data_IF_927140496478
#
_entry.id   IF_927140496478
#
_cell.length_a   1.000
_cell.length_b   1.000
_cell.length_c   1.000
_cell.angle_alpha   90.00
_cell.angle_beta   90.00
_cell.angle_gamma   90.00
#
_symmetry.space_group_name_H-M   'P 1'
#
loop_
_entity.id
_entity.type
_entity.pdbx_description
1 polymer ?
#
# COMPACT_ATOMS: atom_id res chain seq x y z
N UNK A 1 5.41 -23.94 -15.16
CA UNK A 1 6.49 -22.81 -13.76
C UNK A 1 6.06 -23.02 -12.98
N UNK A 2 6.49 -23.88 -12.01
CA UNK A 2 6.32 -23.83 -10.33
C UNK A 2 6.48 -22.69 -9.56
N UNK A 3 5.81 -22.36 -9.49
CA UNK A 3 5.48 -20.81 -8.17
C UNK A 3 6.04 -21.45 -6.68
N UNK A 4 7.00 -21.20 -6.40
CA UNK A 4 7.10 -21.08 -4.83
C UNK A 4 6.89 -19.79 -4.58
N UNK A 5 6.08 -19.68 -3.18
CA UNK A 5 6.09 -18.59 -2.56
C UNK A 5 6.79 -18.83 -1.29
N UNK A 6 7.27 -17.69 -0.91
CA UNK A 6 9.05 -17.45 -0.22
C UNK A 6 8.15 -16.99 1.07
N UNK A 7 6.90 -15.93 0.87
CA UNK A 7 5.89 -15.59 2.06
C UNK A 7 4.74 -14.88 1.40
N UNK A 8 4.04 -14.26 2.71
CA UNK A 8 2.89 -13.54 2.49
C UNK A 8 2.29 -12.63 3.41
N UNK A 9 2.41 -11.42 3.68
CA UNK A 9 1.23 -10.84 4.89
C UNK A 9 0.26 -11.44 4.44
N UNK A 10 -0.64 -10.61 6.07
CA UNK A 10 -1.89 -11.17 6.66
C UNK A 10 -2.59 -10.44 6.06
N UNK A 11 -3.59 -10.68 5.54
CA UNK A 11 -5.37 -10.31 4.88
C UNK A 11 -6.17 -9.88 5.84
N UNK A 12 -5.79 -8.73 6.65
CA UNK A 12 -6.70 -7.73 6.88
C UNK A 12 -7.54 -6.78 6.82
N UNK A 13 -8.80 -7.55 6.91
CA UNK A 13 -10.36 -7.10 6.38
C UNK A 13 -10.79 -6.85 8.13
N UNK A 14 -11.86 -5.97 7.63
CA UNK A 14 -12.93 -5.63 8.94
C UNK A 14 -13.67 -4.62 7.99
N UNK A 15 -15.12 -4.98 9.36
CA UNK A 15 -16.46 -4.48 9.00
C UNK A 15 -16.92 -3.69 9.75
N UNK A 16 -17.52 -2.79 9.52
CA UNK A 16 -17.96 -1.60 10.89
C UNK A 16 -19.05 -2.67 11.58
N UNK A 17 -18.52 -3.32 12.97
CA UNK A 17 -19.94 -3.34 13.81
C UNK A 17 -20.90 -2.84 13.58
N UNK A 18 -21.69 -2.38 13.04
CA UNK A 18 -23.26 -1.72 13.62
C UNK A 18 -24.70 -2.75 14.41
N UNK A 19 -24.03 -3.33 15.03
CA UNK A 19 -25.43 -4.40 15.64
C UNK A 19 -25.61 -4.00 16.87
N UNK A 20 -27.22 -3.40 16.99
CA UNK A 20 -27.57 -3.31 17.92
C UNK A 20 -27.79 -4.60 18.52
N UNK A 21 -26.95 -5.77 19.04
CA UNK A 21 -27.17 -6.52 20.06
C UNK A 21 -27.67 -8.42 19.28
N UNK A 22 -27.91 -7.97 18.16
CA UNK A 22 -28.51 -8.89 17.18
C UNK A 22 -27.28 -9.59 16.88
N UNK A 23 -27.42 -10.93 16.68
CA UNK A 23 -26.26 -12.30 16.63
C UNK A 23 -26.92 -12.47 14.59
N UNK A 24 -26.04 -11.91 14.38
CA UNK A 24 -25.98 -12.73 12.70
C UNK A 24 -25.87 -14.11 12.57
N UNK A 25 -26.22 -14.85 11.51
CA UNK A 25 -26.07 -16.56 11.97
C UNK A 25 -25.77 -16.34 10.63
N UNK A 26 -24.81 -15.79 9.64
CA UNK A 26 -24.24 -16.00 8.35
C UNK A 26 -23.13 -15.33 8.01
N UNK A 27 -22.15 -15.08 9.10
CA UNK A 27 -20.67 -13.75 8.63
C UNK A 27 -19.59 -14.20 7.75
N UNK A 28 -20.09 -14.82 6.17
CA UNK A 28 -19.21 -15.32 5.17
C UNK A 28 -19.07 -13.99 4.32
N UNK A 29 -17.23 -13.50 4.80
CA UNK A 29 -17.30 -12.68 4.03
C UNK A 29 -16.27 -13.12 2.89
N UNK A 30 -17.12 -12.82 1.02
CA UNK A 30 -16.56 -13.65 -0.23
C UNK A 30 -15.57 -12.98 -0.56
N UNK A 31 -14.71 -13.33 -1.08
CA UNK A 31 -13.16 -12.91 -1.90
C UNK A 31 -12.89 -12.86 -3.33
N UNK A 32 -12.97 -11.96 -3.64
CA UNK A 32 -12.63 -11.48 -5.15
C UNK A 32 -11.64 -11.30 -5.40
N UNK A 33 -11.01 -11.70 -6.35
CA UNK A 33 -9.61 -10.85 -6.83
C UNK A 33 -9.99 -10.88 -8.60
N UNK A 34 -9.40 -10.02 -9.16
CA UNK A 34 -9.63 -9.29 -10.27
C UNK A 34 -10.83 -9.97 -11.05
N UNK A 35 -12.16 -9.56 -10.09
CA UNK A 35 -13.37 -9.54 -10.59
C UNK A 35 -13.74 -11.28 -10.28
N UNK A 36 -12.89 -11.89 -10.38
CA UNK A 36 -13.08 -13.84 -10.16
C UNK A 36 -13.54 -13.81 -8.66
N UNK A 37 -14.48 -14.60 -8.00
CA UNK A 37 -14.56 -15.31 -6.43
C UNK A 37 -13.66 -16.25 -6.36
N UNK A 38 -12.96 -15.79 -5.67
CA UNK A 38 -12.45 -17.07 -4.92
C UNK A 38 -12.50 -17.67 -3.62
N UNK A 39 -13.46 -19.04 -3.97
CA UNK A 39 -14.12 -19.35 -2.98
C UNK A 39 -12.99 -19.84 -1.35
N UNK A 40 -11.82 -20.76 -1.54
CA UNK A 40 -11.01 -20.84 -0.86
C UNK A 40 -10.47 -20.15 0.07
N UNK A 41 -10.54 -18.63 -0.39
CA UNK A 41 -10.14 -17.51 0.42
C UNK A 41 -11.45 -17.19 1.04
N UNK A 42 -12.60 -17.72 0.91
CA UNK A 42 -13.94 -16.95 1.43
C UNK A 42 -13.44 -16.85 3.20
N UNK A 43 -13.69 -16.17 3.96
CA UNK A 43 -13.51 -15.38 5.40
C UNK A 43 -14.60 -15.38 6.14
N UNK A 44 -14.50 -15.67 7.17
CA UNK A 44 -15.40 -15.23 8.95
C UNK A 44 -14.86 -14.06 8.88
N UNK A 45 -16.37 -13.53 9.22
CA UNK A 45 -16.07 -11.84 9.94
C UNK A 45 -16.32 -11.85 11.53
N UNK A 46 -15.79 -12.00 12.45
CA UNK A 46 -15.78 -11.88 13.78
C UNK A 46 -16.42 -10.74 14.37
N UNK A 47 -17.72 -10.53 14.71
CA UNK A 47 -17.99 -8.98 14.97
C UNK A 47 -17.96 -8.97 16.05
N UNK A 48 -17.45 -9.28 17.14
CA UNK A 48 -16.88 -9.14 18.63
C UNK A 48 -15.74 -8.53 18.27
N UNK A 49 -14.77 -8.79 17.09
CA UNK A 49 -13.06 -8.62 16.99
C UNK A 49 -12.74 -7.58 15.97
N UNK A 50 -14.31 -7.55 14.94
CA UNK A 50 -14.32 -6.68 13.90
C UNK A 50 -12.87 -7.00 12.72
N UNK A 51 -13.03 -7.92 12.70
CA UNK A 51 -11.91 -8.89 12.31
C UNK A 51 -12.40 -9.95 11.49
N UNK A 52 -11.64 -10.38 9.97
CA UNK A 52 -12.21 -10.97 9.65
C UNK A 52 -11.17 -12.25 9.31
N UNK A 53 -11.28 -13.32 9.48
CA UNK A 53 -10.07 -14.63 9.40
C UNK A 53 -10.99 -15.60 8.36
N UNK A 54 -9.80 -16.61 7.50
CA UNK A 54 -9.78 -17.16 6.30
C UNK A 54 -11.13 -18.34 6.88
N UNK A 55 -11.88 -19.17 6.46
CA UNK A 55 -12.69 -20.03 6.49
C UNK A 55 -11.84 -20.95 7.15
N UNK A 56 -10.49 -21.66 6.08
CA UNK A 56 -10.00 -23.00 6.27
C UNK A 56 -8.96 -22.00 7.57
N UNK A 57 -8.97 -22.73 8.86
CA UNK A 57 -7.88 -22.64 9.82
C UNK A 57 -7.59 -21.63 10.48
N UNK A 58 -8.72 -21.03 10.16
CA UNK A 58 -8.95 -19.46 10.94
C UNK A 58 -7.61 -18.44 11.07
N UNK A 59 -7.19 -18.64 9.79
CA UNK A 59 -5.61 -17.81 9.88
C UNK A 59 -5.99 -16.31 9.15
N UNK A 60 -5.13 -15.56 9.38
CA UNK A 60 -5.28 -13.82 8.46
C UNK A 60 -4.13 -14.33 7.40
N UNK A 61 -3.53 -15.44 7.48
CA UNK A 61 -3.41 -15.80 5.83
C UNK A 61 -3.69 -16.85 5.15
N UNK A 62 -3.59 -16.61 3.64
CA UNK A 62 -3.90 -17.83 3.41
C UNK A 62 -2.70 -18.72 2.96
N UNK A 63 -2.97 -20.33 2.41
CA UNK A 63 -2.33 -20.79 2.26
C UNK A 63 -1.44 -20.61 1.46
N UNK A 64 -0.38 -21.44 1.40
CA UNK A 64 0.40 -20.57 0.06
C UNK A 64 0.56 -21.63 -0.89
N UNK A 65 -0.07 -22.58 -0.74
CA UNK A 65 -0.31 -23.79 -2.54
C UNK A 65 -1.46 -23.26 -3.16
N UNK A 66 -2.27 -22.56 -2.19
CA UNK A 66 -3.24 -21.99 -2.85
C UNK A 66 -3.09 -20.91 -3.69
N UNK A 67 -2.34 -19.82 -3.30
CA UNK A 67 -1.33 -18.82 -3.53
C UNK A 67 -0.97 -18.66 -4.69
N UNK A 68 0.37 -19.69 -4.99
CA UNK A 68 1.05 -20.38 -5.99
C UNK A 68 -0.08 -20.88 -6.92
N UNK A 69 -0.89 -21.42 -6.57
CA UNK A 69 -1.87 -21.72 -8.16
C UNK A 69 -2.83 -20.81 -8.24
N UNK A 70 -3.37 -19.89 -7.50
CA UNK A 70 -3.83 -18.44 -8.39
C UNK A 70 -2.62 -17.83 -9.52
N UNK A 71 -1.28 -17.90 -8.39
CA UNK A 71 -0.40 -17.06 -9.88
C UNK A 71 -0.11 -18.15 -10.67
N UNK A 72 0.05 -19.21 -10.73
CA UNK A 72 0.83 -20.07 -11.65
C UNK A 72 -0.24 -20.47 -12.68
N UNK A 73 -1.12 -21.30 -11.86
CA UNK A 73 -1.92 -22.09 -12.73
C UNK A 73 -2.94 -21.39 -13.11
N UNK A 74 -4.38 -21.20 -12.53
CA UNK A 74 -5.09 -20.43 -12.70
C UNK A 74 -5.29 -19.20 -13.23
N UNK A 75 -4.09 -18.52 -13.19
CA UNK A 75 -3.25 -16.91 -13.46
C UNK A 75 -4.00 -15.69 -13.41
N UNK A 76 -4.74 -15.80 -11.93
CA UNK A 76 -5.64 -14.72 -11.15
C UNK A 76 -4.93 -13.86 -10.60
N UNK A 77 -3.94 -14.10 -9.97
CA UNK A 77 -2.92 -13.09 -9.55
C UNK A 77 -1.75 -12.83 -10.76
N UNK A 78 -1.56 -11.65 -10.70
CA UNK A 78 -0.67 -11.34 -12.06
C UNK A 78 0.40 -10.31 -11.11
N UNK A 79 1.62 -10.64 -11.63
CA UNK A 79 2.46 -9.84 -11.25
C UNK A 79 2.43 -8.11 -11.07
N UNK A 80 2.73 -7.58 -9.78
CA UNK A 80 2.21 -6.49 -9.38
C UNK A 80 0.74 -6.25 -8.99
N UNK A 81 0.26 -5.53 -9.51
CA UNK A 81 -1.12 -4.70 -8.58
C UNK A 81 -2.43 -5.55 -9.49
N UNK A 82 -2.91 -6.56 -7.89
CA UNK A 82 -4.73 -6.69 -8.23
C UNK A 82 -5.58 -6.06 -7.66
N UNK A 83 -6.83 -6.09 -7.83
CA UNK A 83 -7.72 -5.63 -7.41
C UNK A 83 -8.25 -6.98 -6.28
N UNK A 84 -8.60 -6.46 -5.20
CA UNK A 84 -9.43 -7.49 -3.81
C UNK A 84 -10.44 -6.99 -3.69
N UNK A 85 -11.58 -7.35 -3.60
CA UNK A 85 -13.03 -7.04 -3.22
C UNK A 85 -13.48 -8.10 -2.04
N UNK A 86 -13.73 -7.86 -0.96
CA UNK A 86 -14.23 -8.64 0.00
C UNK A 86 -15.65 -7.85 -0.26
N UNK A 87 -16.66 -9.06 -0.18
CA UNK A 87 -17.77 -8.89 0.03
C UNK A 87 -18.56 -9.36 1.19
N UNK A 88 -19.16 -8.39 2.10
CA UNK A 88 -19.78 -9.29 3.05
C UNK A 88 -21.33 -9.18 3.23
N UNK A 89 -22.04 -10.22 3.02
CA UNK A 89 -23.93 -9.79 2.89
C UNK A 89 -24.40 -10.29 4.38
N UNK A 90 -24.95 -9.29 4.56
CA UNK A 90 -26.19 -8.99 5.64
C UNK A 90 -27.35 -9.96 5.55
N UNK A 91 -27.14 -11.09 6.91
CA UNK A 91 -28.33 -11.91 6.95
C UNK A 91 -29.88 -11.56 7.38
N UNK A 92 -29.77 -10.10 8.10
CA UNK A 92 -31.42 -9.92 8.21
C UNK A 92 -31.74 -8.99 7.35
N UNK A 93 -31.16 -8.61 5.82
CA UNK A 93 -31.47 -8.15 4.91
C UNK A 93 -30.46 -8.92 3.70
N UNK A 94 -30.86 -9.67 3.07
CA UNK A 94 -30.21 -10.40 1.63
C UNK A 94 -29.80 -9.26 1.09
N UNK A 95 -31.01 -7.98 1.17
CA UNK A 95 -30.38 -6.87 -0.23
C UNK A 95 -29.35 -5.97 0.46
N UNK A 96 -29.28 -6.08 1.86
CA UNK A 96 -27.50 -5.41 2.26
C UNK A 96 -26.36 -6.16 2.39
N UNK A 97 -25.55 -5.36 1.33
CA UNK A 97 -24.07 -6.34 0.88
C UNK A 97 -23.23 -4.96 1.23
N UNK A 98 -22.17 -5.55 2.13
CA UNK A 98 -20.82 -4.30 2.03
C UNK A 98 -19.80 -4.56 1.46
N UNK A 99 -19.25 -3.69 0.59
CA UNK A 99 -17.97 -3.70 -0.02
C UNK A 99 -16.43 -3.32 0.89
N UNK A 100 -15.95 -3.60 0.46
CA UNK A 100 -14.74 -3.06 1.01
C UNK A 100 -13.13 -3.55 -0.19
N UNK A 101 -13.02 -2.58 -1.13
CA UNK A 101 -11.66 -2.89 -2.01
C UNK A 101 -10.38 -1.95 -1.72
N UNK A 102 -9.59 -3.23 -1.56
CA UNK A 102 -8.34 -3.17 -1.34
C UNK A 102 -6.97 -3.74 -2.71
N UNK A 103 -5.90 -3.44 -2.70
CA UNK A 103 -5.23 -3.75 -3.49
C UNK A 103 -4.03 -5.19 -2.90
N UNK A 104 -3.71 -6.13 -3.84
CA UNK A 104 -3.00 -7.01 -3.20
C UNK A 104 -1.74 -7.28 -4.56
N UNK A 105 -0.91 -7.11 -4.23
CA UNK A 105 0.31 -7.23 -4.54
C UNK A 105 1.49 -8.75 -4.61
N UNK A 106 1.84 -8.66 -6.17
CA UNK A 106 2.51 -9.81 -6.20
C UNK A 106 4.09 -9.67 -6.61
N UNK A 107 5.42 -9.52 -5.54
CA UNK A 107 6.12 -9.70 -5.70
C UNK A 107 7.34 -10.57 -6.21
N UNK A 108 8.06 -10.18 -7.34
CA UNK A 108 9.00 -11.26 -7.60
C UNK A 108 10.62 -11.26 -6.55
N UNK A 109 11.06 -12.04 -6.20
CA UNK A 109 12.20 -12.08 -5.56
C UNK A 109 13.31 -10.91 -5.81
N UNK A 110 13.25 -10.81 -7.48
CA UNK A 110 14.00 -9.79 -8.21
C UNK A 110 13.84 -8.42 -8.12
N UNK A 111 12.75 -8.56 -7.21
CA UNK A 111 11.83 -6.86 -7.40
C UNK A 111 12.79 -6.43 -6.65
N UNK A 112 12.90 -4.75 -6.98
CA UNK A 112 13.52 -3.78 -5.69
C UNK A 112 12.59 -2.88 -5.44
N UNK A 113 12.71 -2.83 -4.01
CA UNK A 113 11.35 -2.12 -2.96
C UNK A 113 12.02 -0.72 -2.54
N UNK A 114 11.68 0.15 -2.72
CA UNK A 114 12.08 1.63 -2.45
C UNK A 114 10.97 1.73 -0.65
N UNK A 115 11.32 1.71 -0.04
CA UNK A 115 10.54 2.03 1.07
C UNK A 115 10.49 3.74 1.69
N UNK A 116 8.84 4.60 1.69
CA UNK A 116 9.19 5.72 2.34
C UNK A 116 8.26 6.04 3.13
N UNK A 117 8.26 6.31 4.37
CA UNK A 117 7.30 6.80 5.36
C UNK A 117 6.72 8.07 4.65
N UNK A 118 5.26 7.90 5.14
CA UNK A 118 4.18 9.05 4.52
C UNK A 118 4.15 10.20 5.58
N UNK A 119 4.10 9.97 7.24
CA UNK A 119 4.39 11.15 7.90
C UNK A 119 5.95 11.55 7.94
N UNK A 120 6.10 13.28 7.81
CA UNK A 120 7.09 14.15 8.09
C UNK A 120 7.84 13.41 6.93
N UNK A 121 7.87 12.44 5.93
CA UNK A 121 8.85 12.12 4.73
C UNK A 121 7.83 12.99 3.47
N UNK A 122 6.76 12.83 3.14
CA UNK A 122 5.63 12.79 1.86
C UNK A 122 4.58 13.92 2.21
N UNK A 123 4.51 13.96 3.98
CA UNK A 123 3.77 15.14 4.42
C UNK A 123 4.95 15.93 4.94
N UNK A 124 3.70 17.31 4.81
CA UNK A 124 4.80 18.08 5.48
C UNK A 124 4.41 18.12 7.14
N UNK A 125 5.55 17.93 8.12
CA UNK A 125 5.89 17.65 9.45
C UNK A 125 5.96 19.23 9.33
N UNK A 126 4.80 20.16 10.38
CA UNK A 126 4.85 21.44 10.47
C UNK A 126 3.87 22.22 9.75
N UNK A 127 2.39 22.07 10.19
CA UNK A 127 1.26 22.86 10.45
C UNK A 127 1.64 23.67 11.90
N UNK A 128 2.82 24.10 12.32
CA UNK A 128 2.55 25.30 13.41
C UNK A 128 1.67 26.34 12.77
N UNK A 129 1.09 27.04 13.43
CA UNK A 129 0.11 28.57 12.96
C UNK A 129 1.27 29.14 12.66
N UNK A 130 1.59 29.63 11.37
CA UNK A 130 2.03 30.66 11.00
C UNK A 130 1.39 31.28 10.06
N UNK A 131 0.35 32.27 10.05
CA UNK A 131 0.07 32.94 9.27
C UNK A 131 1.02 33.23 8.10
N UNK A 132 0.47 33.59 6.89
CA UNK A 132 1.16 33.87 5.38
C UNK A 132 2.15 35.27 5.77
N UNK A 133 3.03 35.05 5.87
CA UNK A 133 4.18 36.12 4.74
C UNK A 133 5.03 35.26 3.53
N UNK A 134 4.91 35.47 2.46
CA UNK A 134 5.00 34.60 1.03
C UNK A 134 6.16 35.64 0.61
N UNK A 135 8.12 35.88 1.82
CA UNK A 135 9.38 36.36 1.17
C UNK A 135 9.56 35.57 0.04
N UNK A 136 9.22 35.94 -1.06
CA UNK A 136 10.26 35.06 -2.28
C UNK A 136 11.61 36.07 -2.19
N UNK A 137 12.71 35.36 -1.81
CA UNK A 137 14.17 35.35 -1.93
C UNK A 137 14.53 34.85 -2.92
N UNK A 138 14.58 35.17 -4.31
CA UNK A 138 15.12 35.18 -5.39
C UNK A 138 16.98 34.31 -5.30
N UNK A 139 17.32 33.78 -5.04
CA UNK A 139 18.48 32.90 -4.91
C UNK A 139 19.60 33.61 -6.66
N UNK A 140 20.03 34.55 -6.10
CA UNK A 140 21.35 34.60 -7.19
C UNK A 140 22.53 34.09 -6.74
N UNK A 141 23.06 32.90 -7.54
CA UNK A 141 23.80 32.22 -7.57
C UNK A 141 25.19 32.80 -7.90
N UNK A 142 26.11 33.54 -7.12
CA UNK A 142 27.04 33.58 -7.88
C UNK A 142 28.00 32.92 -8.07
N UNK A 143 28.62 32.26 -8.68
CA UNK A 143 29.89 31.50 -9.17
C UNK A 143 31.12 32.46 -9.17
N UNK A 144 31.63 32.24 -8.58
CA UNK A 144 33.52 32.56 -8.85
C UNK A 144 34.06 31.71 -8.95
N UNK A 145 34.34 31.60 -10.32
CA UNK A 145 35.51 30.22 -11.07
C UNK A 145 36.53 31.65 -11.48
N UNK A 146 38.08 30.92 -11.00
CA UNK A 146 39.28 31.85 -11.65
C UNK A 146 40.70 31.72 -11.23
N UNK A 147 41.21 30.35 -10.97
CA UNK A 147 42.70 30.65 -11.20
C UNK A 147 43.03 31.27 -12.43
N UNK A 148 44.24 32.01 -11.86
CA UNK A 148 44.99 32.28 -13.62
C UNK A 148 45.69 33.13 -13.10
N UNK A 149 47.04 32.53 -12.97
CA UNK A 149 48.51 32.58 -12.59
C UNK A 149 49.52 33.20 -13.52
N UNK A 150 50.04 34.19 -13.59
CA UNK A 150 51.08 34.73 -14.64
C UNK A 150 51.75 36.25 -14.58
N UNK A 151 52.90 36.02 -14.07
CA UNK A 151 54.07 37.28 -13.79
C UNK A 151 54.09 37.91 -15.29
N UNK A 152 54.27 39.62 -14.73
CA UNK A 152 55.59 39.73 -15.34
C UNK A 152 55.98 41.28 -15.27
N UNK A 153 56.70 41.61 -14.91
CA UNK A 153 57.34 42.92 -14.81
C UNK A 153 57.88 43.87 -15.91
N UNK A 154 58.69 45.08 -15.73
CA UNK A 154 58.48 46.46 -15.34
C UNK A 154 58.97 47.60 -16.64
N UNK A 155 58.43 48.87 -16.29
CA UNK A 155 58.76 50.04 -16.79
C UNK A 155 58.16 51.03 -16.17
N UNK A 156 58.12 51.82 -15.30
CA UNK A 156 59.31 52.75 -15.78
C UNK A 156 59.17 54.51 -16.04
N UNK A 157 59.78 55.82 -15.02
CA UNK A 157 58.95 56.38 -16.09
C UNK A 157 58.28 57.66 -14.49
N UNK A 158 59.25 58.18 -13.79
CA UNK A 158 58.89 59.17 -12.83
C UNK A 158 59.01 60.32 -13.84
N UNK A 159 58.25 61.59 -13.97
CA UNK A 159 58.05 63.14 -14.03
C UNK A 159 56.82 63.98 -13.60
#
# INVERSE_FOLDING_TARGET
MLYYITGCSDFLCSFPNRTNGKKHNNNLVNVYINGRIIPELTMTFHESKGQCRFLHGNALRPDASLLARLIGLENILHSGKNLIRYVHESTTDSNKRFYCEAYVFVWSVRDRIVLSDIDGTVTRSDITSVRDTILTDNYSNHHQSGDGDHNNDPKGGSS
#
